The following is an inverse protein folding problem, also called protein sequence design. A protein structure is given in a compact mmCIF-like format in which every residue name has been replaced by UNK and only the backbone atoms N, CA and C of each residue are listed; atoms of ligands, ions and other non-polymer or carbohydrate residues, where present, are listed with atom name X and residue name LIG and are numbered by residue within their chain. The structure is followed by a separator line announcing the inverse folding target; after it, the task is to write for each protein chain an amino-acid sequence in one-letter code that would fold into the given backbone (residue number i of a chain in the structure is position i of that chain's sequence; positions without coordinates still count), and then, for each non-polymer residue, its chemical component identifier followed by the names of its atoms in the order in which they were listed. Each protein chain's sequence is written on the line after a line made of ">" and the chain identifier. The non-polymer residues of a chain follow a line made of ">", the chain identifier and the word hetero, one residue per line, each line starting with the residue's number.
data_IF_191505841018
#
_entry.id   IF_191505841018
#
_cell.length_a   1.000
_cell.length_b   1.000
_cell.length_c   1.000
_cell.angle_alpha   90.00
_cell.angle_beta   90.00
_cell.angle_gamma   90.00
#
_symmetry.space_group_name_H-M   'P 1'
#
loop_
_entity.id
_entity.type
_entity.pdbx_description
1 polymer ?
#
# COMPACT_ATOMS: atom_id res chain seq x y z
N UNK A 1 18.61 -19.63 -23.64
CA UNK A 1 18.50 -18.94 -22.39
C UNK A 1 17.47 -18.07 -22.72
N UNK A 2 16.25 -18.72 -22.18
CA UNK A 2 15.05 -17.56 -22.41
C UNK A 2 14.53 -16.97 -20.97
N UNK A 3 14.51 -15.93 -20.57
CA UNK A 3 14.32 -14.98 -19.41
C UNK A 3 12.78 -15.20 -19.33
N UNK A 4 12.22 -15.70 -18.26
CA UNK A 4 10.68 -16.14 -17.87
C UNK A 4 10.37 -15.12 -17.62
N UNK A 5 9.07 -14.51 -17.77
CA UNK A 5 8.16 -13.39 -17.47
C UNK A 5 7.91 -13.08 -15.80
N UNK A 6 8.59 -12.66 -15.32
CA UNK A 6 7.84 -11.74 -13.81
C UNK A 6 6.45 -11.18 -13.82
N UNK A 7 5.59 -11.11 -14.83
CA UNK A 7 4.69 -10.36 -15.17
C UNK A 7 3.37 -11.35 -14.67
N UNK A 8 3.50 -12.36 -14.70
CA UNK A 8 2.26 -13.49 -14.32
C UNK A 8 2.14 -13.17 -13.06
N UNK A 9 3.07 -13.20 -11.89
CA UNK A 9 2.93 -13.27 -10.31
C UNK A 9 2.46 -11.88 -9.89
N UNK A 10 2.53 -10.55 -10.72
CA UNK A 10 2.26 -9.13 -9.71
C UNK A 10 0.69 -9.34 -10.58
N UNK A 11 0.09 -9.61 -11.76
CA UNK A 11 -1.42 -9.49 -11.85
C UNK A 11 -2.44 -10.56 -11.01
N UNK A 12 -1.99 -11.91 -10.64
CA UNK A 12 -2.29 -13.21 -9.98
C UNK A 12 -2.72 -12.61 -8.57
N UNK A 13 -2.09 -12.14 -7.79
CA UNK A 13 -1.57 -11.51 -6.32
C UNK A 13 -2.51 -10.26 -6.24
N UNK A 14 -2.50 -9.21 -7.32
CA UNK A 14 -3.37 -8.01 -7.46
C UNK A 14 -4.78 -8.33 -7.34
N UNK A 15 -5.49 -9.10 -7.65
CA UNK A 15 -6.65 -10.16 -8.43
C UNK A 15 -7.16 -10.99 -7.25
N UNK A 16 -6.14 -11.40 -6.16
CA UNK A 16 -6.48 -12.26 -5.23
C UNK A 16 -7.08 -10.88 -3.44
N UNK A 17 -6.41 -9.50 -4.24
CA UNK A 17 -6.74 -8.88 -2.97
C UNK A 17 -8.19 -8.30 -3.09
N UNK A 18 -8.30 -8.43 -4.45
CA UNK A 18 -10.04 -7.16 -4.26
C UNK A 18 -11.01 -7.65 -4.17
N UNK A 19 -11.40 -9.41 -3.89
CA UNK A 19 -12.78 -10.35 -4.00
C UNK A 19 -12.56 -11.34 -2.70
N UNK A 20 -12.76 -10.64 -1.44
CA UNK A 20 -13.17 -11.66 -0.31
C UNK A 20 -13.89 -10.61 0.62
N UNK A 21 -15.01 -10.10 0.35
CA UNK A 21 -16.64 -10.04 0.86
C UNK A 21 -17.60 -10.13 0.32
N UNK A 22 -18.02 -11.22 1.33
CA UNK A 22 -19.67 -11.81 0.51
C UNK A 22 -20.32 -11.17 2.28
N UNK A 23 -20.56 -9.77 2.22
CA UNK A 23 -21.43 -9.30 3.18
C UNK A 23 -22.71 -9.14 3.26
N UNK A 24 -23.16 -10.39 4.34
CA UNK A 24 -24.96 -10.03 4.22
C UNK A 24 -25.24 -8.62 4.79
N UNK A 25 -25.96 -8.10 3.59
CA UNK A 25 -26.22 -6.69 3.89
C UNK A 25 -27.73 -6.78 5.00
N UNK A 26 -27.87 -6.52 6.30
CA UNK A 26 -28.88 -5.84 6.99
C UNK A 26 -28.77 -4.44 7.10
N UNK A 27 -29.73 -3.72 6.53
CA UNK A 27 -29.84 -1.90 6.44
C UNK A 27 -30.25 -2.16 7.55
N UNK A 28 -29.95 -1.11 8.41
CA UNK A 28 -30.22 0.00 9.36
C UNK A 28 -29.22 1.65 9.61
N UNK A 29 -30.14 2.69 9.27
CA UNK A 29 -30.15 3.96 8.97
C UNK A 29 -29.03 4.80 10.10
N UNK A 30 -28.38 5.42 9.25
CA UNK A 30 -27.35 7.21 9.45
C UNK A 30 -26.53 6.77 11.36
N UNK A 31 -25.50 6.69 11.29
CA UNK A 31 -24.49 7.08 12.41
C UNK A 31 -23.44 7.99 12.02
N UNK A 32 -23.05 9.20 12.34
CA UNK A 32 -22.01 10.05 12.42
C UNK A 32 -20.83 9.29 11.96
N UNK A 33 -20.34 9.54 10.53
CA UNK A 33 -18.90 9.61 10.20
C UNK A 33 -18.15 10.63 11.32
N UNK A 34 -18.00 9.66 12.77
CA UNK A 34 -16.30 10.25 13.32
C UNK A 34 -15.66 9.54 12.70
N UNK A 35 -14.51 10.63 12.23
CA UNK A 35 -13.68 9.77 11.25
C UNK A 35 -12.57 9.68 12.57
N UNK A 36 -12.63 8.55 13.10
CA UNK A 36 -11.63 7.79 13.72
C UNK A 36 -10.01 7.90 13.20
N UNK A 37 -8.97 8.93 13.33
CA UNK A 37 -7.57 8.33 13.00
C UNK A 37 -7.59 7.51 13.59
N UNK A 38 -7.41 6.02 13.14
CA UNK A 38 -6.83 4.53 13.38
C UNK A 38 -5.66 4.80 14.13
N UNK A 39 -5.29 5.13 15.19
CA UNK A 39 -4.15 5.53 16.24
C UNK A 39 -3.77 3.76 15.78
N UNK A 40 -2.93 3.74 14.96
CA UNK A 40 -1.93 2.07 14.52
C UNK A 40 -1.80 1.56 15.98
N UNK A 41 -2.15 0.82 16.31
CA UNK A 41 -2.19 -0.10 17.98
C UNK A 41 -1.36 -0.83 17.41
N UNK A 42 -0.11 -0.72 18.06
CA UNK A 42 1.26 -1.90 18.39
C UNK A 42 1.57 -1.89 16.71
N UNK A 43 3.36 -1.55 17.07
CA UNK A 43 3.86 -2.14 16.01
C UNK A 43 5.35 -2.10 16.99
N UNK A 44 5.38 -2.48 18.17
CA UNK A 44 6.22 -2.96 18.87
C UNK A 44 7.07 -4.33 18.27
N UNK A 45 6.99 -4.93 17.44
CA UNK A 45 7.47 -6.34 16.97
C UNK A 45 7.42 -6.08 15.50
N UNK A 46 8.69 -6.64 15.12
CA UNK A 46 8.88 -6.65 13.64
C UNK A 46 7.94 -7.18 12.18
N UNK A 47 8.00 -6.75 11.27
CA UNK A 47 7.07 -6.69 10.16
C UNK A 47 6.94 -8.48 9.63
N UNK A 48 6.31 -9.09 9.92
CA UNK A 48 6.37 -10.68 9.63
C UNK A 48 6.44 -11.15 8.12
N UNK A 49 7.60 -11.45 7.19
CA UNK A 49 7.73 -11.47 5.96
C UNK A 49 8.15 -12.92 5.62
N UNK A 50 7.75 -13.51 4.59
CA UNK A 50 8.77 -14.86 4.39
C UNK A 50 9.75 -14.66 3.90
N UNK A 51 10.26 -15.18 4.19
CA UNK A 51 12.30 -15.33 4.12
C UNK A 51 12.96 -15.23 3.06
N UNK A 52 13.30 -14.42 1.96
CA UNK A 52 14.02 -14.46 0.77
C UNK A 52 14.43 -15.45 0.97
N UNK A 53 14.67 -16.50 1.23
CA UNK A 53 15.93 -17.96 1.37
C UNK A 53 14.64 -19.15 1.30
N UNK A 54 13.71 -18.66 1.68
CA UNK A 54 12.56 -19.83 1.50
C UNK A 54 12.56 -20.36 -0.05
N UNK A 55 11.96 -21.51 -0.20
CA UNK A 55 12.82 -22.70 -1.28
C UNK A 55 10.90 -22.89 -1.60
N UNK A 56 10.29 -22.23 -2.33
CA UNK A 56 8.73 -22.35 -2.65
C UNK A 56 8.76 -23.53 -3.69
N UNK A 57 8.18 -24.29 -4.16
CA UNK A 57 8.01 -25.11 -5.22
C UNK A 57 7.49 -24.42 -6.40
N UNK A 58 7.91 -24.54 -7.57
CA UNK A 58 7.58 -24.54 -9.28
C UNK A 58 6.26 -24.01 -9.00
N UNK A 59 5.95 -22.89 -9.38
CA UNK A 59 3.83 -22.29 -9.67
C UNK A 59 3.34 -22.28 -8.01
N UNK A 60 3.93 -21.94 -7.13
CA UNK A 60 3.75 -21.23 -5.95
C UNK A 60 4.33 -20.46 -5.57
N UNK A 61 3.17 -19.22 -5.34
CA UNK A 61 4.03 -17.95 -4.62
C UNK A 61 3.20 -17.88 -3.05
N UNK A 62 3.97 -17.58 -1.94
CA UNK A 62 3.45 -17.20 -0.76
C UNK A 62 4.01 -15.89 -0.40
N UNK A 63 3.19 -14.56 0.31
CA UNK A 63 3.43 -13.50 0.66
C UNK A 63 2.84 -13.29 2.33
N UNK A 64 2.57 -12.59 3.07
CA UNK A 64 2.48 -12.18 4.09
C UNK A 64 2.05 -10.79 3.54
N UNK A 65 0.75 -10.19 3.82
CA UNK A 65 0.42 -8.87 3.37
C UNK A 65 -0.31 -8.32 4.57
N UNK A 66 -0.34 -7.03 4.62
CA UNK A 66 -1.26 -6.26 5.74
C UNK A 66 -2.23 -5.28 4.96
N UNK A 67 -3.72 -6.17 5.64
CA UNK A 67 -4.79 -5.48 5.20
C UNK A 67 -5.43 -4.77 6.65
N UNK A 68 -6.42 -4.95 7.12
CA UNK A 68 -6.60 -4.70 8.49
C UNK A 68 -5.97 -5.04 9.21
N UNK A 69 -5.11 -6.54 9.23
CA UNK A 69 -4.23 -7.46 10.03
C UNK A 69 -2.94 -8.20 9.32
N UNK A 70 -1.81 -9.08 9.88
CA UNK A 70 -1.14 -9.43 8.43
C UNK A 70 -2.03 -11.17 8.25
N UNK A 71 -1.76 -11.31 6.98
CA UNK A 71 -2.38 -12.59 6.98
C UNK A 71 -1.14 -13.17 5.30
N UNK A 72 -1.36 -14.21 5.21
CA UNK A 72 -0.79 -15.23 4.15
C UNK A 72 -1.68 -14.95 2.98
N UNK A 73 -1.06 -14.92 2.30
CA UNK A 73 -1.78 -14.96 0.64
C UNK A 73 -1.02 -16.10 -0.09
N UNK A 74 -1.06 -17.30 -0.35
CA UNK A 74 -0.97 -17.99 -1.29
C UNK A 74 -1.46 -18.44 -2.71
N UNK A 75 -0.79 -18.38 -3.71
CA UNK A 75 -1.48 -18.65 -4.93
C UNK A 75 -0.55 -19.74 -5.31
N UNK A 76 -1.17 -20.88 -6.89
CA UNK A 76 -1.38 -21.98 -7.38
C UNK A 76 -1.00 -21.55 -8.62
N UNK A 77 -0.26 -22.57 -9.72
CA UNK A 77 -0.46 -22.72 -10.79
C UNK A 77 -1.78 -24.32 -10.77
N UNK A 78 -2.06 -24.98 -10.03
CA UNK A 78 -2.69 -26.09 -9.71
C UNK A 78 -1.83 -27.05 -10.48
N UNK A 79 -0.49 -27.30 -10.59
CA UNK A 79 -0.11 -28.42 -10.70
C UNK A 79 0.21 -29.18 -9.58
N UNK A 80 -0.39 -28.54 -8.59
CA UNK A 80 0.78 -29.57 -7.00
C UNK A 80 -0.56 -29.36 -6.03
N UNK A 81 -0.97 -30.46 -5.62
CA UNK A 81 -1.74 -30.20 -4.43
C UNK A 81 -1.07 -29.71 -3.03
N UNK A 82 -1.10 -28.94 -2.22
CA UNK A 82 -0.67 -27.75 -1.33
C UNK A 82 -1.52 -27.83 -0.06
N UNK A 83 -1.22 -28.31 1.31
CA UNK A 83 -1.73 -28.30 2.14
C UNK A 83 -1.36 -27.33 3.51
N UNK A 84 -1.97 -26.67 3.74
CA UNK A 84 -1.48 -25.91 5.31
C UNK A 84 -1.76 -26.06 6.51
N UNK A 85 -0.77 -26.59 7.00
CA UNK A 85 -0.84 -27.16 8.66
C UNK A 85 -0.90 -26.08 9.64
N UNK A 86 -1.93 -26.79 10.29
CA UNK A 86 -1.83 -25.67 11.73
C UNK A 86 -1.27 -25.91 12.65
N UNK A 87 -0.78 -25.04 13.67
CA UNK A 87 0.04 -25.34 15.09
C UNK A 87 -0.28 -26.52 15.38
N UNK A 88 -1.05 -27.53 15.45
CA UNK A 88 -1.26 -28.87 15.84
C UNK A 88 -0.94 -29.78 14.57
N UNK A 89 -0.20 -29.24 13.67
CA UNK A 89 0.29 -30.38 12.01
C UNK A 89 -0.59 -30.43 11.53
N UNK A 90 -2.22 -30.27 11.64
CA UNK A 90 -3.72 -30.81 10.73
C UNK A 90 -3.46 -30.08 9.99
N UNK A 91 -3.24 -30.61 8.81
CA UNK A 91 -3.97 -29.81 7.45
C UNK A 91 -5.88 -29.55 7.43
N UNK A 92 -5.52 -27.99 7.20
CA UNK A 92 -6.90 -26.89 7.63
C UNK A 92 -7.43 -26.46 6.31
N UNK A 93 -6.70 -26.31 5.34
CA UNK A 93 -6.66 -25.83 4.09
C UNK A 93 -5.73 -27.04 2.77
N UNK A 94 -6.58 -27.03 1.65
CA UNK A 94 -5.91 -27.54 0.50
C UNK A 94 -6.38 -27.39 -0.44
N UNK A 95 -5.28 -26.48 -1.30
CA UNK A 95 -5.65 -26.37 -2.69
C UNK A 95 -5.25 -27.75 -3.81
N UNK A 96 -6.05 -27.71 -4.79
CA UNK A 96 -6.13 -29.28 -5.31
C UNK A 96 -6.47 -28.74 -6.77
N UNK A 97 -5.67 -28.76 -7.86
CA UNK A 97 -5.66 -27.56 -8.89
C UNK A 97 -6.32 -26.52 -8.86
N UNK A 98 -7.22 -26.23 -9.76
CA UNK A 98 -7.95 -24.55 -9.52
C UNK A 98 -9.03 -24.30 -8.10
N UNK A 99 -9.16 -26.02 -6.90
CA UNK A 99 -10.24 -25.82 -6.25
C UNK A 99 -9.10 -25.56 -4.65
N UNK A 100 -10.19 -24.39 -3.91
CA UNK A 100 -9.80 -24.73 -2.12
C UNK A 100 -10.75 -25.62 -1.73
N UNK A 101 -9.86 -26.09 -0.57
CA UNK A 101 -11.05 -26.83 0.55
C UNK A 101 -10.55 -26.63 1.40
N UNK A 102 -11.28 -26.58 2.69
CA UNK A 102 -11.08 -26.76 3.91
C UNK A 102 -11.59 -27.67 4.86
N UNK A 103 -10.68 -28.29 6.05
CA UNK A 103 -11.44 -29.11 7.23
C UNK A 103 -12.15 -28.42 8.30
N UNK A 104 -13.29 -28.48 8.18
CA UNK A 104 -14.61 -28.22 8.88
C UNK A 104 -14.41 -28.46 10.64
N UNK A 105 -13.47 -29.61 10.63
CA UNK A 105 -13.22 -30.28 11.78
C UNK A 105 -12.26 -30.04 12.33
N UNK A 106 -10.83 -29.19 11.67
CA UNK A 106 -9.62 -28.77 11.83
C UNK A 106 -9.48 -27.32 12.50
N UNK A 107 -9.26 -27.43 13.67
CA UNK A 107 -8.76 -26.05 14.65
C UNK A 107 -8.12 -24.20 13.65
N UNK A 108 -7.37 -25.71 13.10
CA UNK A 108 -6.49 -24.42 12.42
C UNK A 108 -7.74 -23.62 11.38
N UNK A 109 -8.58 -24.34 10.79
CA UNK A 109 -9.69 -22.95 9.89
C UNK A 109 -10.61 -21.93 10.82
N UNK A 110 -11.39 -22.75 11.90
CA UNK A 110 -11.55 -21.59 12.88
C UNK A 110 -10.65 -21.18 13.04
N UNK A 111 -9.69 -20.94 13.48
CA UNK A 111 -8.31 -19.97 13.78
C UNK A 111 -8.49 -18.89 12.45
N UNK A 112 -8.48 -19.63 11.14
CA UNK A 112 -7.85 -18.28 10.33
C UNK A 112 -8.71 -17.71 9.74
N UNK A 113 -10.05 -17.39 10.36
CA UNK A 113 -10.73 -16.92 9.67
C UNK A 113 -11.10 -15.35 9.83
N UNK A 114 -10.31 -14.92 11.24
CA UNK A 114 -10.35 -13.46 11.16
C UNK A 114 -8.92 -13.01 11.86
N UNK A 115 -8.62 -11.50 12.33
CA UNK A 115 -7.64 -10.93 12.99
C UNK A 115 -7.42 -12.19 14.34
N UNK A 116 -6.22 -12.31 14.83
CA UNK A 116 -6.02 -12.49 15.77
C UNK A 116 -6.43 -14.21 16.43
N UNK A 117 -7.16 -14.67 15.47
CA UNK A 117 -7.43 -16.20 15.76
C UNK A 117 -9.39 -16.06 16.12
N UNK A 118 -9.55 -16.75 15.24
CA UNK A 118 -11.23 -16.96 15.48
C UNK A 118 -11.78 -18.19 16.30
N UNK A 119 -12.75 -18.11 17.21
CA UNK A 119 -13.17 -19.29 18.39
C UNK A 119 -12.96 -20.38 17.90
N UNK A 120 -12.33 -21.44 18.83
CA UNK A 120 -12.33 -22.83 18.27
C UNK A 120 -13.94 -23.88 18.61
N UNK A 121 -14.95 -24.02 18.31
CA UNK A 121 -15.42 -24.88 18.57
C UNK A 121 -15.22 -26.40 19.77
N UNK A 122 -16.66 -25.89 21.04
CA UNK A 122 -15.99 -26.64 22.03
C UNK A 122 -15.95 -28.64 21.50
N UNK A 123 -17.10 -29.20 20.44
CA UNK A 123 -16.57 -30.19 20.19
C UNK A 123 -15.20 -30.68 19.16
N UNK A 124 -14.74 -29.80 18.94
CA UNK A 124 -13.46 -29.88 18.66
C UNK A 124 -12.35 -29.75 19.94
N UNK A 125 -12.36 -29.20 20.72
CA UNK A 125 -11.23 -28.55 21.99
C UNK A 125 -11.34 -30.55 22.66
N UNK A 126 -12.90 -30.79 22.78
CA UNK A 126 -13.05 -32.19 23.26
C UNK A 126 -12.29 -33.26 22.17
N UNK A 127 -12.33 -33.43 21.07
CA UNK A 127 -12.07 -34.31 20.09
C UNK A 127 -11.18 -34.02 18.90
N UNK A 128 -9.56 -33.62 19.52
CA UNK A 128 -8.81 -33.34 18.65
C UNK A 128 -8.58 -34.20 17.39
N UNK A 129 -9.15 -35.70 17.81
CA UNK A 129 -8.84 -36.26 16.46
C UNK A 129 -10.03 -36.87 15.41
N UNK A 130 -11.18 -35.88 15.76
CA UNK A 130 -12.41 -36.04 14.90
C UNK A 130 -11.47 -36.53 13.19
N UNK A 131 -12.68 -37.06 12.16
CA UNK A 131 -12.05 -36.99 11.02
C UNK A 131 -12.19 -35.91 9.69
N UNK A 132 -11.24 -35.70 9.27
CA UNK A 132 -11.69 -34.27 8.67
C UNK A 132 -12.87 -34.21 7.69
N UNK A 133 -13.15 -33.40 7.48
CA UNK A 133 -14.49 -33.11 6.77
C UNK A 133 -14.25 -31.95 5.76
N UNK A 134 -14.03 -32.11 4.72
CA UNK A 134 -13.04 -31.05 3.74
C UNK A 134 -14.53 -30.77 3.05
N UNK A 135 -14.19 -28.97 2.73
CA UNK A 135 -15.89 -28.83 2.61
C UNK A 135 -15.27 -27.80 1.00
N UNK A 136 -15.51 -28.08 -0.09
CA UNK A 136 -14.97 -26.74 -1.18
C UNK A 136 -15.21 -25.73 -0.76
N UNK A 137 -14.39 -24.52 -0.72
CA UNK A 137 -14.48 -23.15 -0.36
C UNK A 137 -14.48 -22.83 -1.67
N UNK A 138 -13.89 -22.75 -2.44
CA UNK A 138 -13.67 -21.39 -3.78
C UNK A 138 -13.37 -22.44 -4.96
N UNK A 139 -13.45 -22.06 -5.93
CA UNK A 139 -12.35 -21.99 -7.66
C UNK A 139 -12.30 -21.06 -7.93
N UNK A 140 -10.41 -21.05 -7.08
CA UNK A 140 -9.72 -19.82 -7.49
C UNK A 140 -8.15 -20.46 -7.18
N UNK A 141 -7.14 -20.21 -7.90
CA UNK A 141 -6.05 -20.13 -8.28
C UNK A 141 -5.15 -19.33 -6.62
N UNK A 142 -5.85 -19.34 -5.66
CA UNK A 142 -5.26 -18.35 -4.60
C UNK A 142 -6.26 -18.15 -3.80
N UNK A 143 -5.41 -17.61 -2.27
CA UNK A 143 -6.58 -17.65 -0.80
C UNK A 143 -5.86 -16.72 -0.15
N UNK A 144 -6.48 -16.06 0.42
CA UNK A 144 -5.90 -15.60 1.92
C UNK A 144 -6.15 -15.53 3.17
N UNK A 145 -5.84 -16.01 4.04
CA UNK A 145 -6.19 -16.18 5.68
C UNK A 145 -4.99 -15.59 6.60
N UNK A 146 -5.80 -15.77 8.04
CA UNK A 146 -5.23 -15.61 9.28
C UNK A 146 -4.44 -16.33 9.20
N UNK A 147 -3.51 -15.74 10.67
CA UNK A 147 -3.04 -17.07 10.93
C UNK A 147 -2.54 -16.16 12.42
N UNK A 148 -2.78 -17.03 13.42
CA UNK A 148 -2.34 -16.44 14.65
C UNK A 148 -0.83 -15.89 15.02
N UNK A 149 0.43 -16.77 14.37
CA UNK A 149 1.56 -16.42 14.41
C UNK A 149 1.69 -15.49 14.10
N UNK A 150 1.30 -15.15 12.47
CA UNK A 150 1.73 -13.57 12.45
C UNK A 150 1.31 -12.27 13.56
N UNK A 151 1.32 -12.23 14.62
CA UNK A 151 0.92 -11.29 15.45
C UNK A 151 1.92 -11.43 16.74
N UNK A 152 2.23 -12.59 17.12
CA UNK A 152 2.97 -13.56 18.14
C UNK A 152 4.45 -12.36 17.91
N UNK A 153 4.78 -11.22 18.79
CA UNK A 153 5.56 -10.21 18.40
C UNK A 153 7.01 -10.92 19.56
N UNK A 154 6.66 -11.79 20.08
CA UNK A 154 7.72 -12.50 20.83
C UNK A 154 8.36 -13.08 20.54
N UNK A 155 8.39 -13.60 19.46
CA UNK A 155 9.02 -14.92 18.54
C UNK A 155 9.65 -14.15 17.15
N UNK A 156 10.97 -13.63 17.03
CA UNK A 156 11.63 -13.08 15.74
C UNK A 156 11.52 -14.09 14.81
N UNK A 157 11.12 -15.31 14.41
CA UNK A 157 10.76 -16.01 13.41
C UNK A 157 9.97 -17.14 13.90
N UNK A 158 9.03 -18.32 12.89
CA UNK A 158 8.56 -18.78 12.88
C UNK A 158 8.67 -20.00 11.74
N UNK A 159 8.14 -21.15 11.08
CA UNK A 159 8.22 -21.80 9.67
C UNK A 159 6.66 -22.24 9.69
N UNK A 160 6.03 -21.76 8.79
CA UNK A 160 4.92 -22.22 8.54
C UNK A 160 4.84 -23.98 7.60
N UNK A 161 4.47 -24.78 7.98
CA UNK A 161 4.55 -25.85 7.90
C UNK A 161 3.49 -26.29 6.78
N UNK A 162 3.93 -26.55 5.45
CA UNK A 162 3.02 -26.88 4.72
C UNK A 162 2.93 -28.80 4.29
N UNK A 163 2.29 -29.28 3.33
CA UNK A 163 2.29 -30.59 2.29
C UNK A 163 2.57 -29.84 1.01
N UNK A 164 3.26 -30.27 0.37
CA UNK A 164 3.28 -30.00 -1.34
C UNK A 164 3.38 -31.48 -1.91
N UNK A 165 2.50 -32.30 -2.53
CA UNK A 165 2.26 -33.41 -2.86
C UNK A 165 2.38 -34.49 -1.75
N UNK A 166 2.10 -34.09 -0.64
CA UNK A 166 2.30 -35.20 0.49
C UNK A 166 3.29 -35.09 1.31
N UNK A 167 4.16 -34.64 0.29
CA UNK A 167 5.72 -33.95 0.82
C UNK A 167 5.97 -32.51 1.90
N UNK A 168 6.57 -32.82 3.25
CA UNK A 168 7.07 -31.52 4.24
C UNK A 168 7.34 -30.67 3.60
N UNK A 169 6.75 -29.28 3.75
CA UNK A 169 7.54 -27.90 3.46
C UNK A 169 7.09 -27.24 4.61
N UNK A 170 8.66 -26.47 4.86
CA UNK A 170 8.43 -25.23 5.74
C UNK A 170 9.31 -24.08 5.09
N UNK A 171 7.88 -23.01 5.20
CA UNK A 171 8.47 -21.96 4.90
C UNK A 171 8.70 -20.94 6.38
N UNK A 172 9.84 -20.51 5.97
CA UNK A 172 10.52 -19.70 7.20
C UNK A 172 10.01 -18.35 7.09
N UNK A 173 9.29 -17.93 8.38
CA UNK A 173 8.76 -16.42 8.25
C UNK A 173 9.59 -15.77 9.51
N UNK A 174 10.10 -14.75 8.57
CA UNK A 174 11.10 -13.87 9.39
C UNK A 174 10.52 -12.34 10.30
N UNK A 175 10.74 -12.11 10.78
CA UNK A 175 10.08 -10.66 11.47
C UNK A 175 11.30 -9.74 10.86
N UNK A 176 10.71 -8.92 10.06
CA UNK A 176 11.93 -7.81 9.76
C UNK A 176 11.42 -6.76 10.36
N UNK A 177 12.28 -6.10 11.88
CA UNK A 177 12.23 -4.76 11.82
C UNK A 177 12.26 -3.61 11.17
N UNK A 178 11.41 -2.93 10.93
CA UNK A 178 11.82 -1.69 10.31
C UNK A 178 12.72 -0.83 10.66
N UNK A 179 14.02 -0.41 9.53
CA UNK A 179 14.86 0.19 9.77
C UNK A 179 14.56 1.74 10.46
N UNK A 180 14.88 1.91 11.74
CA UNK A 180 15.00 2.85 12.35
C UNK A 180 14.85 4.31 11.58
N UNK A 181 13.78 4.95 11.57
CA UNK A 181 13.72 6.48 10.19
C UNK A 181 15.14 7.30 11.43
N UNK A 182 16.17 7.01 10.82
CA UNK A 182 17.10 7.92 11.22
C UNK A 182 16.96 9.77 11.03
N UNK A 183 16.35 9.92 10.16
CA UNK A 183 16.12 11.34 9.40
C UNK A 183 15.03 11.30 8.24
N UNK A 184 14.76 12.52 7.85
CA UNK A 184 13.95 12.27 7.03
C UNK A 184 14.46 13.86 6.10
N UNK A 185 14.34 13.89 4.38
CA UNK A 185 14.66 14.99 3.55
C UNK A 185 13.59 16.16 4.18
N UNK A 186 14.28 17.30 4.28
CA UNK A 186 13.07 18.11 4.25
C UNK A 186 13.21 19.28 2.99
N UNK A 187 12.09 19.51 2.18
CA UNK A 187 11.98 20.69 1.59
C UNK A 187 12.01 21.60 2.38
N UNK A 188 12.52 23.40 1.78
CA UNK A 188 12.06 23.97 2.16
C UNK A 188 12.14 25.19 1.29
N UNK A 189 11.03 25.93 1.01
CA UNK A 189 11.17 27.04 0.61
C UNK A 189 12.28 27.81 0.38
N UNK A 190 12.88 28.98 -0.72
CA UNK A 190 13.55 30.02 -0.58
C UNK A 190 12.85 30.76 -1.47
N UNK A 191 12.50 30.59 -2.26
CA UNK A 191 11.82 32.11 -2.73
C UNK A 191 10.19 31.41 -3.92
N UNK A 192 9.51 32.51 -3.47
CA UNK A 192 8.00 32.06 -4.12
C UNK A 192 7.88 32.86 -5.06
N UNK A 193 6.72 32.34 -6.32
CA UNK A 193 6.83 32.95 -7.49
C UNK A 193 6.33 34.46 -7.46
N UNK A 194 6.86 34.73 -8.78
CA UNK A 194 6.29 36.79 -8.58
C UNK A 194 5.25 36.61 -9.31
N UNK A 195 4.25 36.34 -8.62
CA UNK A 195 2.61 36.23 -9.57
C UNK A 195 1.92 37.02 -7.94
N UNK A 196 1.18 37.86 -8.56
CA UNK A 196 0.25 38.99 -7.65
C UNK A 196 -0.60 37.75 -7.23
N UNK A 197 -0.97 37.37 -5.98
CA UNK A 197 -2.22 36.22 -5.67
C UNK A 197 -1.98 34.86 -5.85
N UNK A 198 -0.62 34.63 -5.69
CA UNK A 198 -0.21 32.69 -5.89
C UNK A 198 0.43 32.80 -4.85
N UNK A 199 0.58 32.03 -3.70
CA UNK A 199 1.20 31.64 -2.73
C UNK A 199 1.63 30.02 -2.64
N UNK A 200 2.82 30.08 -2.42
CA UNK A 200 3.46 28.52 -2.25
C UNK A 200 3.58 28.58 -0.53
N UNK A 201 3.57 26.87 -0.16
CA UNK A 201 4.02 26.34 1.15
C UNK A 201 4.79 24.78 1.21
N UNK A 202 5.69 24.48 1.98
CA UNK A 202 6.17 23.24 2.51
C UNK A 202 5.05 23.15 3.52
N UNK A 203 4.05 22.31 3.45
CA UNK A 203 3.45 21.70 4.59
C UNK A 203 4.47 20.84 5.77
N UNK A 204 4.72 21.05 6.75
CA UNK A 204 5.03 20.38 8.21
C UNK A 204 6.39 19.31 7.67
N UNK A 205 5.78 18.61 8.36
CA UNK A 205 6.39 16.86 8.12
C UNK A 205 6.06 16.20 6.46
N UNK A 206 5.70 17.26 5.68
CA UNK A 206 5.66 16.50 4.62
C UNK A 206 7.15 16.14 3.88
N UNK A 207 7.45 15.43 3.31
CA UNK A 207 8.41 14.55 2.38
C UNK A 207 8.69 14.82 1.00
N UNK A 208 7.82 15.08 0.69
CA UNK A 208 7.65 15.31 -1.23
C UNK A 208 6.60 16.43 -1.73
N UNK A 209 5.59 17.09 -0.98
CA UNK A 209 4.56 17.41 -1.17
C UNK A 209 4.55 18.97 -1.05
N UNK A 210 4.01 19.53 -1.84
CA UNK A 210 3.87 21.15 -1.68
C UNK A 210 2.40 21.74 -2.29
N UNK A 211 2.20 22.80 -1.28
CA UNK A 211 0.93 23.48 -0.63
C UNK A 211 1.12 24.62 -2.25
N UNK A 212 0.15 25.10 -2.67
CA UNK A 212 -0.10 25.85 -4.10
C UNK A 212 -1.28 26.49 -3.45
N UNK A 213 -1.45 28.33 -3.59
CA UNK A 213 -2.75 28.27 -3.73
C UNK A 213 -3.29 29.58 -4.53
N UNK A 214 -3.99 30.13 -4.96
CA UNK A 214 -4.39 31.02 -5.93
C UNK A 214 -5.21 31.59 -4.73
N UNK A 215 -4.95 33.10 -4.53
CA UNK A 215 -5.72 33.89 -3.98
C UNK A 215 -6.65 34.75 -4.42
N UNK A 216 -7.74 35.23 -4.23
CA UNK A 216 -8.50 36.27 -4.56
C UNK A 216 -8.15 37.54 -5.42
N UNK A 217 -6.65 37.85 -4.58
CA UNK A 217 -5.98 38.50 -5.59
C UNK A 217 -5.38 38.48 -6.68
N UNK A 218 -5.59 37.38 -7.24
CA UNK A 218 -4.71 36.80 -8.88
C UNK A 218 -5.53 37.35 -9.69
N UNK A 219 -4.85 37.93 -10.43
CA UNK A 219 -5.29 39.03 -11.81
C UNK A 219 -5.52 37.83 -13.14
N UNK A 220 -4.59 36.22 -13.01
CA UNK A 220 -5.07 35.36 -13.51
C UNK A 220 -5.18 33.64 -13.16
N UNK A 221 -4.98 32.90 -14.05
CA UNK A 221 -5.34 31.45 -13.88
C UNK A 221 -3.35 31.07 -14.04
N UNK A 222 -3.19 30.32 -13.38
CA UNK A 222 -1.72 29.67 -13.34
C UNK A 222 -1.79 28.10 -13.65
N UNK A 223 -0.49 27.86 -14.74
CA UNK A 223 0.04 26.38 -14.92
C UNK A 223 1.36 26.31 -14.27
N UNK A 224 1.57 24.79 -13.47
CA UNK A 224 2.58 24.43 -13.09
C UNK A 224 3.10 23.56 -13.71
N UNK A 225 4.36 24.01 -14.64
CA UNK A 225 4.93 22.81 -15.15
C UNK A 225 5.64 22.18 -14.99
N UNK A 226 6.35 20.81 -15.81
CA UNK A 226 7.01 19.67 -15.52
C UNK A 226 8.15 20.10 -15.80
N UNK A 227 9.18 19.06 -16.08
CA UNK A 227 10.57 19.48 -16.43
C UNK A 227 10.54 20.04 -18.06
N UNK A 228 9.95 19.17 -18.47
CA UNK A 228 9.35 19.65 -19.91
C UNK A 228 9.35 20.75 -20.34
N UNK A 229 8.70 21.83 -19.66
CA UNK A 229 7.70 23.09 -19.43
C UNK A 229 6.13 22.83 -19.92
N UNK A 230 5.61 21.34 -19.89
CA UNK A 230 4.35 21.01 -20.00
C UNK A 230 3.46 21.24 -18.76
N UNK A 231 2.37 21.20 -19.27
CA UNK A 231 1.21 21.54 -18.03
C UNK A 231 0.68 20.58 -17.71
N UNK A 232 0.88 20.53 -16.40
CA UNK A 232 0.03 19.08 -15.79
C UNK A 232 -1.12 19.76 -14.27
N UNK A 233 -0.87 20.80 -13.67
CA UNK A 233 -1.98 21.32 -12.68
C UNK A 233 -1.84 23.03 -13.51
N UNK A 234 -3.33 23.24 -13.03
CA UNK A 234 -4.22 24.68 -13.41
C UNK A 234 -4.72 25.23 -12.05
N UNK A 235 -4.19 26.55 -11.59
CA UNK A 235 -5.08 26.67 -10.29
C UNK A 235 -6.06 27.57 -11.25
N UNK A 236 -7.06 27.63 -11.22
CA UNK A 236 -8.30 28.31 -12.17
C UNK A 236 -9.06 28.89 -10.84
N UNK A 237 -10.03 29.83 -11.20
CA UNK A 237 -10.70 30.82 -10.67
C UNK A 237 -11.84 29.93 -10.09
N UNK A 238 -12.43 28.57 -10.40
CA UNK A 238 -13.25 27.89 -9.79
C UNK A 238 -12.96 26.34 -8.99
N UNK A 239 -11.70 26.57 -9.18
CA UNK A 239 -10.53 25.05 -8.57
C UNK A 239 -9.16 24.63 -8.99
N UNK A 240 -8.56 24.18 -8.91
CA UNK A 240 -7.40 23.20 -9.14
C UNK A 240 -7.41 22.41 -10.01
N UNK A 241 -7.18 21.99 -10.98
CA UNK A 241 -7.39 21.10 -12.17
C UNK A 241 -6.02 20.29 -12.58
N UNK A 242 -6.02 19.17 -13.00
CA UNK A 242 -4.87 18.43 -13.24
C UNK A 242 -5.17 17.47 -14.61
N UNK A 243 -4.51 17.81 -15.40
CA UNK A 243 -4.02 16.93 -16.73
C UNK A 243 -3.76 15.70 -16.37
N UNK A 244 -5.16 14.68 -16.47
CA UNK A 244 -5.44 13.31 -15.88
C UNK A 244 -4.45 12.78 -17.21
N UNK A 245 -4.00 13.32 -18.32
CA UNK A 245 -3.49 12.14 -19.56
C UNK A 245 -1.75 12.46 -19.47
N UNK A 246 -1.59 13.38 -18.23
CA UNK A 246 0.26 13.91 -18.35
C UNK A 246 0.69 13.25 -17.47
N UNK A 247 2.14 12.66 -17.95
CA UNK A 247 3.05 11.31 -17.59
C UNK A 247 2.97 11.41 -15.81
N UNK A 248 2.72 12.84 -15.23
CA UNK A 248 3.21 12.88 -13.69
C UNK A 248 1.23 12.67 -13.20
N UNK A 249 0.71 12.57 -13.47
CA UNK A 249 -0.89 12.22 -13.43
C UNK A 249 -1.53 11.14 -12.07
N UNK A 250 -0.39 10.16 -12.12
CA UNK A 250 -0.61 9.43 -11.28
C UNK A 250 0.71 9.35 -10.24
N UNK A 251 2.06 10.28 -10.08
CA UNK A 251 2.84 10.31 -9.30
C UNK A 251 2.47 11.41 -8.22
N UNK A 252 1.72 12.69 -8.68
CA UNK A 252 1.30 13.91 -8.01
C UNK A 252 0.99 13.49 -6.51
N UNK A 253 0.37 12.19 -6.76
CA UNK A 253 -0.57 11.54 -5.09
C UNK A 253 -2.00 12.30 -4.96
N UNK A 254 -2.59 13.22 -5.97
CA UNK A 254 -3.92 13.54 -6.12
C UNK A 254 -4.69 12.51 -6.64
N UNK A 255 -6.07 12.38 -5.51
CA UNK A 255 -7.24 11.28 -5.68
C UNK A 255 -8.15 12.42 -6.91
N UNK A 256 -8.23 11.57 -8.18
CA UNK A 256 -8.94 11.74 -9.73
C UNK A 256 -9.42 10.70 -10.21
N UNK A 257 -10.42 11.20 -11.14
CA UNK A 257 -11.10 10.32 -11.71
C UNK A 257 -10.41 10.31 -13.38
N UNK A 258 -10.20 9.58 -14.56
CA UNK A 258 -9.41 9.42 -15.31
C UNK A 258 -10.34 10.85 -16.76
N UNK A 259 -9.58 11.42 -16.99
CA UNK A 259 -10.98 11.89 -18.06
C UNK A 259 -10.12 11.26 -19.18
N UNK A 260 -10.06 12.33 -20.63
CA UNK A 260 -10.27 11.62 -21.79
C UNK A 260 -9.47 12.62 -22.67
N UNK A 261 -9.15 11.76 -24.17
CA UNK A 261 -7.95 13.09 -24.94
C UNK A 261 -8.79 14.25 -25.17
N UNK A 262 -10.39 14.70 -25.11
CA UNK A 262 -11.08 15.24 -25.88
C UNK A 262 -11.35 16.64 -24.57
N UNK A 263 -11.02 15.96 -22.96
CA UNK A 263 -11.38 16.59 -21.81
C UNK A 263 -9.90 15.87 -20.62
N UNK A 264 -8.68 16.17 -21.37
CA UNK A 264 -8.30 15.51 -20.07
C UNK A 264 -7.77 16.07 -18.84
N UNK A 265 -7.87 17.70 -18.17
CA UNK A 265 -8.55 18.20 -17.28
C UNK A 265 -9.50 18.00 -16.89
N UNK A 266 -9.11 17.33 -15.30
CA UNK A 266 -10.12 16.73 -14.59
C UNK A 266 -10.02 17.55 -12.86
N UNK A 267 -11.27 18.17 -12.56
CA UNK A 267 -11.11 18.82 -10.77
C UNK A 267 -10.64 17.86 -10.17
N UNK A 268 -9.81 18.83 -9.51
CA UNK A 268 -9.27 18.03 -8.13
C UNK A 268 -9.54 18.58 -6.65
N UNK A 269 -9.63 19.71 -6.93
CA UNK A 269 -9.73 20.61 -5.28
C UNK A 269 -10.82 21.75 -6.18
N UNK A 270 -12.09 21.97 -5.07
CA UNK A 270 -12.88 22.82 -5.83
C UNK A 270 -12.73 24.48 -5.20
N UNK A 271 -11.50 24.37 -4.11
CA UNK A 271 -10.93 25.73 -3.75
C UNK A 271 -9.37 25.91 -4.59
N UNK A 272 -9.06 27.06 -4.45
CA UNK A 272 -8.21 27.41 -5.07
C UNK A 272 -6.85 27.22 -4.98
N UNK A 273 -6.56 26.06 -4.03
CA UNK A 273 -5.86 25.65 -3.22
C UNK A 273 -5.38 23.79 -3.24
N UNK A 274 -4.14 23.79 -3.58
CA UNK A 274 -3.71 22.20 -3.59
C UNK A 274 -2.76 21.53 -2.70
N UNK A 275 -2.53 21.03 -2.41
CA UNK A 275 -1.18 19.69 -2.05
C UNK A 275 -1.65 18.53 -2.38
N UNK A 276 0.10 18.90 -3.49
CA UNK A 276 0.69 17.74 -4.45
C UNK A 276 1.96 17.06 -3.89
N UNK A 277 2.35 15.83 -4.17
CA UNK A 277 3.67 15.55 -4.36
C UNK A 277 4.31 15.88 -5.69
N UNK A 278 5.24 16.33 -5.63
CA UNK A 278 6.34 16.89 -6.82
C UNK A 278 7.54 16.14 -6.87
N UNK A 279 7.51 15.02 -8.07
CA UNK A 279 8.65 14.61 -7.97
C UNK A 279 9.74 14.54 -8.74
N UNK A 280 10.16 16.25 -8.35
CA UNK A 280 11.26 17.07 -8.60
C UNK A 280 11.52 16.48 -7.26
N UNK A 281 11.16 16.52 -6.01
CA UNK A 281 11.47 16.60 -4.67
C UNK A 281 11.57 14.78 -4.04
N UNK A 282 12.32 13.95 -5.02
CA UNK A 282 11.74 12.76 -5.20
C UNK A 282 13.81 12.47 -5.42
N UNK A 283 14.30 13.40 -5.72
CA UNK A 283 15.66 13.65 -6.39
C UNK A 283 16.59 13.82 -5.29
N UNK A 284 16.64 13.12 -4.31
CA UNK A 284 17.65 13.34 -3.14
C UNK A 284 18.62 13.32 -3.17
N UNK A 285 19.50 14.24 -2.71
CA UNK A 285 21.34 13.97 -2.90
C UNK A 285 21.98 12.53 -2.39
N UNK A 286 22.69 12.14 -3.06
CA UNK A 286 22.96 10.33 -2.16
C UNK A 286 23.73 10.47 -1.10
N UNK A 287 24.10 11.61 -0.51
CA UNK A 287 24.32 12.08 1.04
C UNK A 287 23.80 12.83 2.10
N UNK A 288 23.61 12.30 3.15
CA UNK A 288 22.71 13.35 4.10
C UNK A 288 23.38 14.48 4.18
N UNK A 289 24.83 14.38 3.83
CA UNK A 289 25.43 15.95 4.32
C UNK A 289 24.91 16.97 3.11
N UNK A 290 24.85 16.56 2.00
CA UNK A 290 24.71 17.73 0.53
C UNK A 290 23.29 18.13 0.65
N UNK A 291 23.14 19.21 -0.11
CA UNK A 291 22.05 19.85 -0.11
C UNK A 291 22.00 20.21 -1.55
N UNK A 292 20.43 19.13 -1.87
CA UNK A 292 19.49 19.34 -3.02
C UNK A 292 19.02 20.44 -3.11
N UNK A 293 18.61 21.06 -4.53
CA UNK A 293 18.23 22.27 -5.12
C UNK A 293 17.15 21.90 -5.77
N UNK A 294 15.95 22.11 -5.81
CA UNK A 294 14.49 22.06 -6.83
C UNK A 294 14.26 23.51 -7.54
N UNK A 295 13.31 23.19 -8.50
CA UNK A 295 13.14 24.22 -9.32
C UNK A 295 11.46 24.12 -9.56
N UNK A 296 10.27 24.40 -9.64
CA UNK A 296 9.18 24.45 -10.04
C UNK A 296 8.76 25.43 -11.01
N UNK A 297 8.45 25.93 -12.31
CA UNK A 297 8.13 26.64 -13.44
C UNK A 297 6.79 26.83 -13.47
N UNK A 298 6.28 28.07 -13.04
CA UNK A 298 4.80 28.31 -13.05
C UNK A 298 4.60 29.66 -14.29
N UNK A 299 3.73 29.35 -14.78
CA UNK A 299 3.15 30.39 -15.80
C UNK A 299 1.87 31.24 -15.65
N UNK A 300 1.56 32.02 -15.71
CA UNK A 300 0.05 32.88 -16.49
C UNK A 300 -0.24 31.85 -17.39
N UNK A 301 -1.27 31.21 -17.53
CA UNK A 301 -1.96 30.50 -18.46
C UNK A 301 -2.19 31.35 -20.08
N UNK A 302 -3.16 32.84 -20.05
CA UNK A 302 -3.10 33.95 -20.79
C UNK A 302 -1.98 34.55 -21.07
N UNK A 303 -0.54 34.37 -20.67
CA UNK A 303 0.44 34.90 -21.34
C UNK A 303 1.82 34.01 -21.37
N UNK A 304 2.52 35.18 -22.00
CA UNK A 304 4.37 34.77 -21.77
C UNK A 304 4.83 34.82 -20.71
N UNK A 305 3.70 35.33 -19.32
CA UNK A 305 4.82 35.84 -17.79
C UNK A 305 5.01 34.26 -17.63
N UNK A 306 6.14 34.14 -17.03
CA UNK A 306 6.67 32.77 -15.81
C UNK A 306 7.43 33.18 -15.23
N UNK A 307 7.67 32.25 -13.81
CA UNK A 307 8.24 32.27 -12.82
C UNK A 307 8.86 31.03 -12.50
N UNK A 308 9.39 31.35 -11.18
CA UNK A 308 9.79 29.53 -10.78
C UNK A 308 9.38 29.71 -8.88
N UNK A 309 8.89 28.73 -8.66
CA UNK A 309 9.28 28.61 -7.13
C UNK A 309 10.24 27.75 -7.16
N UNK A 310 11.54 28.42 -5.98
CA UNK A 310 12.86 27.34 -5.87
C UNK A 310 13.17 27.15 -4.55
N UNK A 311 13.85 26.15 -4.19
CA UNK A 311 13.99 26.20 -2.88
C UNK A 311 15.37 24.46 -2.78
N UNK A 312 15.47 24.36 -1.34
CA UNK A 312 16.36 23.15 -0.82
C UNK A 312 15.69 22.03 -0.44
N UNK A 313 16.46 20.74 -0.35
CA UNK A 313 15.93 19.67 0.05
C UNK A 313 17.54 19.42 0.71
N UNK A 314 16.65 19.23 2.44
CA UNK A 314 18.11 19.35 3.44
C UNK A 314 17.66 18.13 4.44
N UNK A 315 18.65 16.77 4.71
CA UNK A 315 18.34 15.78 5.75
C UNK A 315 18.47 16.85 7.29
N UNK A 316 17.30 16.03 7.69
CA UNK A 316 16.94 16.38 8.99
C UNK A 316 17.10 15.22 9.74
N UNK A 317 18.14 14.90 10.66
CA UNK A 317 18.37 14.24 11.58
C UNK A 317 17.53 14.28 12.71
N UNK A 318 16.75 13.13 13.04
CA UNK A 318 15.88 12.96 14.18
C UNK A 318 17.02 12.71 15.15
N UNK A 319 16.80 12.87 16.15
CA UNK A 319 17.53 13.06 17.15
C UNK A 319 17.09 12.53 18.14
N UNK A 320 17.08 10.78 18.80
CA UNK A 320 16.71 10.43 19.84
C UNK A 320 16.73 11.84 20.94
N UNK A 321 15.62 12.54 21.72
CA UNK A 321 16.17 12.93 22.80
C UNK A 321 15.57 12.12 23.82
N UNK A 322 16.27 10.91 23.98
CA UNK A 322 16.59 10.05 25.37
C UNK A 322 16.75 10.67 26.39
N UNK A 323 16.03 11.29 27.66
CA UNK A 323 16.45 11.72 28.75
C UNK A 323 15.50 10.46 29.44
#
# INVERSE_FOLDING_TARGET
>A
MPVVKTNWVKKTLGACLAFSFSTLLISSPFVTNTAFAHAEHGSEGGIPTVSPKAKLPKGISLQVVKTNAYQFALATDGQQQIEILGEDKRAFLRFDGDKLYADLNATGWHRSRQPGGGPVPDRLKDNPKMKPNWVLLNKQPGYGWYDPRLIKEDVAHFNLSLLSNGKPLNVRIERIEPKPMTGYWRPLLINEPDFTGLNAMVPGLSGNTFMLSRLGTAKGEFQVLDDQGQPFLELRKDGVWLNSMHAWANTVELFHNPGTDQSPWVKVSETGTVTYADPRLDNKPEKTSETGSWVIPVKLKDGEQQSTLNGELKWQAIVDKQK
#
